data_IF_164156560600
#
_entry.id   IF_164156560600
#
_cell.length_a   1.000
_cell.length_b   1.000
_cell.length_c   1.000
_cell.angle_alpha   90.00
_cell.angle_beta   90.00
_cell.angle_gamma   90.00
#
_symmetry.space_group_name_H-M   'P 1'
#
loop_
_entity.id
_entity.type
_entity.pdbx_description
1 polymer ?
#
# COMPACT_ATOMS: atom_id res chain seq x y z
N UNK A 1 -4.24 32.02 32.31
CA UNK A 1 -5.63 31.97 32.37
C UNK A 1 -6.20 33.12 32.89
N UNK A 2 -6.38 34.39 31.92
CA UNK A 2 -7.02 35.07 31.89
C UNK A 2 -8.61 35.06 32.32
N UNK A 3 -9.22 35.59 33.39
CA UNK A 3 -10.74 36.04 33.31
C UNK A 3 -11.13 37.62 33.16
N UNK A 4 -12.27 37.46 33.33
CA UNK A 4 -13.04 38.53 33.44
C UNK A 4 -13.30 38.95 34.64
N UNK A 5 -13.54 40.11 35.04
CA UNK A 5 -13.65 41.03 36.31
C UNK A 5 -15.07 39.92 36.88
N UNK A 6 -16.48 38.86 35.86
CA UNK A 6 -17.22 38.48 36.48
C UNK A 6 -16.86 36.80 36.92
N UNK A 7 -15.47 36.34 36.56
CA UNK A 7 -14.66 35.16 36.45
C UNK A 7 -15.21 33.94 35.18
N UNK A 8 -15.49 34.79 34.47
CA UNK A 8 -15.61 34.09 33.08
C UNK A 8 -14.55 33.80 31.82
N UNK A 9 -14.35 32.85 31.66
CA UNK A 9 -13.17 32.50 30.60
C UNK A 9 -13.53 32.59 28.97
N UNK A 10 -13.38 33.86 29.20
CA UNK A 10 -14.04 34.41 27.26
C UNK A 10 -12.74 34.86 26.81
N UNK A 11 -11.90 35.01 27.20
CA UNK A 11 -10.30 35.38 26.18
C UNK A 11 -9.66 33.77 26.07
N UNK A 12 -9.82 33.30 26.37
CA UNK A 12 -8.97 31.67 25.69
C UNK A 12 -9.72 31.57 24.26
N UNK A 13 -11.32 31.17 24.30
CA UNK A 13 -11.80 30.98 23.09
C UNK A 13 -11.37 31.95 21.77
N UNK A 14 -10.76 32.91 21.82
CA UNK A 14 -10.90 34.57 21.25
C UNK A 14 -8.84 34.28 20.36
N UNK A 15 -8.12 33.69 21.30
CA UNK A 15 -7.26 34.03 21.00
C UNK A 15 -6.46 32.58 20.01
N UNK A 16 -7.44 31.25 20.37
CA UNK A 16 -7.55 30.26 19.67
C UNK A 16 -8.01 30.38 18.59
N UNK A 17 -9.19 30.93 18.32
CA UNK A 17 -9.95 31.61 17.19
C UNK A 17 -9.16 32.27 16.20
N UNK A 18 -8.43 33.01 16.75
CA UNK A 18 -7.65 34.09 16.15
C UNK A 18 -6.75 33.26 15.34
N UNK A 19 -5.85 32.15 16.18
CA UNK A 19 -4.98 32.06 15.85
C UNK A 19 -4.76 30.41 14.77
N UNK A 20 -6.39 30.29 14.61
CA UNK A 20 -6.77 29.25 13.76
C UNK A 20 -7.02 29.32 12.42
N UNK A 21 -7.71 30.60 12.65
CA UNK A 21 -7.71 31.61 11.48
C UNK A 21 -6.78 32.05 10.44
N UNK A 22 -5.49 32.59 11.17
CA UNK A 22 -4.41 33.37 10.77
C UNK A 22 -3.41 32.37 9.84
N UNK A 23 -3.30 31.20 10.36
CA UNK A 23 -2.16 30.26 9.70
C UNK A 23 -2.47 29.26 8.45
N UNK A 24 -2.47 30.06 7.25
CA UNK A 24 -2.99 29.38 6.16
C UNK A 24 -1.67 28.51 5.27
N UNK A 25 -0.45 28.84 5.96
CA UNK A 25 0.43 28.18 5.45
C UNK A 25 1.24 27.51 6.49
N UNK A 26 2.29 25.97 5.96
CA UNK A 26 2.86 25.12 6.68
C UNK A 26 3.78 25.78 7.04
N UNK A 27 4.64 25.73 8.30
CA UNK A 27 5.48 26.23 8.59
C UNK A 27 6.67 25.87 8.66
N UNK A 28 6.66 24.99 8.10
CA UNK A 28 8.22 24.19 7.39
C UNK A 28 8.46 24.70 5.83
N UNK A 29 7.27 23.88 4.82
CA UNK A 29 7.53 24.27 3.80
C UNK A 29 7.10 25.74 2.98
N UNK A 30 6.07 26.13 3.72
CA UNK A 30 5.94 27.83 3.34
C UNK A 30 4.54 27.64 2.48
N UNK A 31 4.25 26.30 2.23
CA UNK A 31 3.37 25.95 1.02
C UNK A 31 2.13 26.46 1.68
N UNK A 32 0.46 26.13 1.15
CA UNK A 32 -0.60 26.23 1.59
C UNK A 32 -0.33 25.08 2.30
N UNK A 33 -1.75 25.33 3.17
CA UNK A 33 -1.78 23.79 4.37
C UNK A 33 -3.20 23.17 4.02
N UNK A 34 -3.12 22.08 4.38
CA UNK A 34 -4.46 21.33 4.62
C UNK A 34 -5.88 22.01 4.49
N UNK A 35 -5.55 22.59 5.81
CA UNK A 35 -7.15 23.47 5.56
C UNK A 35 -7.57 24.20 4.29
N UNK A 36 -6.58 25.08 4.21
CA UNK A 36 -6.49 25.46 2.29
C UNK A 36 -6.87 25.11 1.50
N UNK A 37 -6.32 23.65 1.27
CA UNK A 37 -6.59 22.62 0.45
C UNK A 37 -8.47 22.40 0.41
N UNK A 38 -8.62 22.06 1.29
CA UNK A 38 -10.07 21.70 1.90
C UNK A 38 -10.87 23.03 0.82
N UNK A 39 -10.60 24.28 1.46
CA UNK A 39 -11.59 25.51 1.18
C UNK A 39 -11.26 25.73 -0.49
N UNK A 40 -9.83 25.35 -0.69
CA UNK A 40 -9.81 25.93 -2.64
C UNK A 40 -10.55 24.74 -3.32
N UNK A 41 -10.20 23.25 -3.08
CA UNK A 41 -11.45 22.32 -2.83
C UNK A 41 -12.92 22.78 -3.35
N UNK A 42 -13.34 22.91 -1.86
CA UNK A 42 -14.70 23.50 -1.95
C UNK A 42 -14.78 24.69 -2.33
N UNK A 43 -14.20 25.80 -2.69
CA UNK A 43 -14.73 27.09 -4.16
C UNK A 43 -14.23 26.04 -5.24
N UNK A 44 -13.42 25.55 -6.11
CA UNK A 44 -13.38 25.11 -7.17
C UNK A 44 -14.85 24.56 -7.52
N UNK A 45 -15.28 23.52 -6.71
CA UNK A 45 -16.53 22.54 -6.97
C UNK A 45 -17.70 23.47 -7.56
N UNK A 46 -17.61 24.57 -6.73
CA UNK A 46 -18.89 25.59 -6.47
C UNK A 46 -18.41 26.48 -7.91
N UNK A 47 -17.42 26.62 -8.24
CA UNK A 47 -17.26 27.97 -9.57
C UNK A 47 -17.66 26.99 -10.83
N UNK A 48 -18.95 27.41 -11.60
CA UNK A 48 -19.49 26.93 -13.00
C UNK A 48 -18.82 27.30 -13.96
N UNK A 49 -17.25 28.36 -13.71
CA UNK A 49 -16.14 28.18 -14.48
C UNK A 49 -15.24 27.42 -15.17
N UNK A 50 -15.28 26.62 -14.01
CA UNK A 50 -14.29 24.92 -13.26
C UNK A 50 -15.08 23.83 -14.73
N UNK A 51 -14.41 23.56 -15.82
CA UNK A 51 -14.96 22.47 -16.65
C UNK A 51 -14.35 21.01 -15.70
N UNK A 52 -13.12 21.02 -15.51
CA UNK A 52 -12.49 20.21 -15.25
C UNK A 52 -11.56 20.57 -13.71
N UNK A 53 -11.59 19.55 -12.88
CA UNK A 53 -10.64 19.82 -11.62
C UNK A 53 -9.89 18.30 -11.12
N UNK A 54 -8.31 18.55 -11.66
CA UNK A 54 -7.59 17.24 -10.79
C UNK A 54 -7.30 17.44 -9.50
N UNK A 55 -7.80 16.39 -8.83
CA UNK A 55 -7.16 16.63 -7.66
C UNK A 55 -6.07 15.78 -6.85
N UNK A 56 -5.05 15.63 -6.71
CA UNK A 56 -3.60 15.30 -6.63
C UNK A 56 -3.28 15.23 -5.48
N UNK A 57 -2.71 13.88 -5.11
CA UNK A 57 -2.21 14.09 -3.79
C UNK A 57 -0.97 13.22 -4.00
N UNK A 58 0.25 13.31 -3.74
CA UNK A 58 1.91 12.95 -3.77
C UNK A 58 1.92 12.24 -2.19
N UNK A 59 2.87 11.41 -2.50
CA UNK A 59 3.42 11.23 -1.55
C UNK A 59 4.84 10.70 -1.45
N UNK A 60 6.13 10.85 -1.00
CA UNK A 60 7.26 10.36 -1.21
C UNK A 60 7.64 8.81 -0.74
N UNK A 61 7.65 8.20 -1.53
CA UNK A 61 8.02 6.22 -1.37
C UNK A 61 9.25 6.35 -0.27
N UNK A 62 8.90 5.63 0.29
CA UNK A 62 9.76 5.18 1.62
C UNK A 62 10.25 6.32 2.81
N UNK A 63 9.54 7.28 2.69
CA UNK A 63 10.02 8.37 3.45
C UNK A 63 10.40 7.89 5.01
N UNK A 64 9.39 6.67 5.33
CA UNK A 64 10.30 6.35 6.65
C UNK A 64 11.72 5.99 6.77
N UNK A 65 12.09 5.55 5.64
CA UNK A 65 13.95 5.17 5.69
C UNK A 65 14.65 6.29 5.77
N UNK A 66 14.46 7.53 4.94
CA UNK A 66 14.96 8.95 5.53
C UNK A 66 14.74 9.64 6.86
N UNK A 67 13.85 8.75 7.11
CA UNK A 67 13.50 8.94 8.97
C UNK A 67 14.57 8.23 9.84
N UNK A 68 14.29 6.78 9.43
CA UNK A 68 15.16 6.11 10.25
C UNK A 68 17.02 6.19 10.42
N UNK A 69 17.08 7.21 8.93
CA UNK A 69 19.09 7.22 8.64
C UNK A 69 19.01 8.55 8.44
N UNK A 70 18.68 9.03 8.59
CA UNK A 70 19.03 11.34 8.80
C UNK A 70 18.37 11.91 9.89
N UNK A 71 19.29 12.16 10.24
CA UNK A 71 18.46 13.73 11.24
C UNK A 71 17.46 14.47 11.20
N UNK A 72 16.79 15.58 11.53
CA UNK A 72 15.55 15.96 11.56
C UNK A 72 15.74 17.06 10.29
N UNK A 73 16.82 17.44 11.09
CA UNK A 73 17.05 18.92 9.76
C UNK A 73 17.22 18.62 8.47
N UNK A 74 17.90 17.24 8.13
CA UNK A 74 18.01 16.74 7.05
C UNK A 74 16.47 16.88 6.19
N UNK A 75 15.83 16.06 6.87
CA UNK A 75 14.14 15.27 6.53
C UNK A 75 14.02 16.43 6.32
N UNK A 76 13.63 17.94 7.00
CA UNK A 76 13.15 19.25 7.03
C UNK A 76 13.60 19.44 6.12
N UNK A 77 14.46 19.72 5.39
CA UNK A 77 15.35 20.25 4.41
C UNK A 77 14.53 19.64 2.65
N UNK A 78 14.56 18.03 3.14
CA UNK A 78 14.21 17.79 1.69
C UNK A 78 12.70 17.95 1.39
N UNK A 79 11.91 18.13 2.36
CA UNK A 79 10.92 18.12 2.06
C UNK A 79 10.13 19.85 1.87
N UNK A 80 11.15 20.89 2.23
CA UNK A 80 10.98 22.12 1.68
C UNK A 80 11.64 22.26 0.38
N UNK A 81 12.71 21.33 -0.01
CA UNK A 81 13.42 21.43 -1.30
C UNK A 81 12.44 20.76 -2.52
N UNK A 82 11.54 19.58 -1.90
CA UNK A 82 10.63 18.86 -3.56
C UNK A 82 9.49 20.07 -2.99
N UNK A 83 8.67 20.59 -2.41
CA UNK A 83 8.20 21.84 -2.26
C UNK A 83 8.18 22.55 -3.26
N UNK A 84 9.28 23.19 -3.17
CA UNK A 84 9.96 24.08 -4.36
C UNK A 84 10.38 23.85 -5.18
N UNK A 85 10.90 22.44 -5.60
CA UNK A 85 10.74 21.93 -7.05
C UNK A 85 10.00 22.03 -7.68
N UNK A 86 8.77 21.35 -6.97
CA UNK A 86 7.11 20.71 -7.12
C UNK A 86 6.43 22.28 -7.95
N UNK A 87 6.65 23.20 -7.21
CA UNK A 87 6.09 24.12 -7.35
C UNK A 87 6.86 25.15 -8.53
N UNK A 88 7.77 25.07 -8.61
CA UNK A 88 8.63 25.27 -10.16
C UNK A 88 8.37 25.33 -11.15
N UNK A 89 7.69 23.75 -11.66
CA UNK A 89 7.29 22.82 -12.75
C UNK A 89 5.93 22.70 -12.84
N UNK A 90 5.06 23.11 -11.71
CA UNK A 90 3.72 23.75 -11.60
C UNK A 90 2.71 24.05 -12.88
N UNK A 91 2.33 24.30 -13.34
CA UNK A 91 1.46 24.97 -14.72
C UNK A 91 0.73 26.24 -14.08
N UNK A 92 0.55 27.10 -14.65
CA UNK A 92 -0.03 28.53 -13.68
C UNK A 92 -1.61 28.14 -13.47
N UNK A 93 -2.18 27.60 -13.71
CA UNK A 93 -3.64 27.16 -13.40
C UNK A 93 -3.70 25.71 -12.28
N UNK A 94 -2.27 25.96 -11.33
CA UNK A 94 -2.60 24.80 -10.76
C UNK A 94 -1.80 25.62 -9.00
N UNK A 95 -2.65 25.26 -8.24
CA UNK A 95 -2.07 25.24 -6.32
C UNK A 95 -1.15 24.21 -5.71
N UNK A 96 0.28 24.09 -5.27
CA UNK A 96 0.05 23.22 -4.31
C UNK A 96 -0.32 23.71 -2.71
N UNK A 97 -0.01 22.34 -2.16
CA UNK A 97 -0.49 22.50 -0.37
C UNK A 97 0.64 21.20 0.20
N UNK A 98 0.75 21.86 1.58
CA UNK A 98 0.94 20.76 2.16
C UNK A 98 0.11 20.10 2.77
N UNK A 99 -0.41 19.04 2.88
CA UNK A 99 -1.41 18.19 3.50
C UNK A 99 -0.78 17.22 5.13
N UNK A 100 -0.05 16.28 4.84
CA UNK A 100 0.33 16.11 6.25
C UNK A 100 1.52 15.17 6.41
N UNK A 101 2.78 15.07 7.21
CA UNK A 101 3.57 14.28 6.64
C UNK A 101 4.47 14.53 5.46
N UNK A 102 4.76 13.62 5.12
CA UNK A 102 5.59 13.76 3.62
C UNK A 102 4.43 13.30 2.19
N UNK A 103 2.93 13.70 2.87
CA UNK A 103 1.85 14.44 1.36
C UNK A 103 2.12 15.49 1.21
N UNK A 104 1.94 15.71 0.13
CA UNK A 104 1.58 17.17 -0.54
C UNK A 104 0.65 17.29 -1.68
N UNK A 105 -0.73 18.00 -1.61
CA UNK A 105 -1.84 18.00 -2.64
C UNK A 105 -1.75 18.74 -3.65
N UNK A 106 -2.12 19.04 -4.68
CA UNK A 106 -2.17 19.54 -6.07
C UNK A 106 -3.63 19.99 -6.58
N UNK A 107 -4.15 20.70 -6.76
CA UNK A 107 -5.60 20.84 -7.53
C UNK A 107 -4.94 21.71 -8.97
N UNK A 108 -5.75 21.44 -9.40
CA UNK A 108 -5.13 21.79 -11.68
C UNK A 108 -6.43 22.07 -11.63
N UNK A 109 -6.80 22.90 -12.15
CA UNK A 109 -8.48 23.57 -12.81
C UNK A 109 -8.28 23.37 -14.67
N UNK A 110 -9.08 23.37 -15.00
CA UNK A 110 -9.27 22.86 -16.52
C UNK A 110 -8.26 22.54 -17.21
N UNK A 111 -8.00 21.19 -16.78
CA UNK A 111 -7.06 20.23 -16.88
C UNK A 111 -7.86 18.73 -17.12
N UNK A 112 -7.20 18.00 -18.55
CA UNK A 112 -7.66 16.57 -19.16
C UNK A 112 -6.51 15.71 -18.12
N UNK A 113 -7.03 14.20 -17.74
CA UNK A 113 -6.04 13.47 -17.57
C UNK A 113 -5.39 13.28 -18.34
N UNK A 114 -4.97 13.59 -19.70
CA UNK A 114 -3.58 13.50 -20.52
C UNK A 114 -2.67 14.21 -19.80
N UNK A 115 -3.29 15.37 -19.69
CA UNK A 115 -1.82 16.42 -19.19
C UNK A 115 -1.66 16.36 -17.42
N UNK A 116 -2.44 15.40 -16.39
CA UNK A 116 -2.12 15.34 -15.45
C UNK A 116 -1.01 13.96 -15.53
N UNK A 117 -1.13 13.00 -16.58
CA UNK A 117 0.24 11.96 -16.65
C UNK A 117 1.55 12.93 -17.57
N UNK A 118 1.34 13.66 -18.00
CA UNK A 118 2.32 14.29 -18.47
C UNK A 118 3.11 14.85 -17.60
N UNK A 119 2.22 15.97 -16.51
CA UNK A 119 2.99 16.22 -15.61
C UNK A 119 3.63 15.44 -14.55
N UNK A 120 3.25 13.85 -14.19
CA UNK A 120 3.35 13.46 -13.53
C UNK A 120 4.82 12.72 -13.88
N UNK A 121 4.68 12.46 -15.48
CA UNK A 121 6.00 11.76 -16.31
C UNK A 121 7.33 12.76 -15.91
N UNK A 122 6.90 14.37 -16.14
CA UNK A 122 7.79 15.23 -16.24
C UNK A 122 8.64 15.70 -14.38
N UNK A 123 7.33 15.29 -13.62
CA UNK A 123 8.00 15.05 -12.35
C UNK A 123 9.16 14.18 -11.89
N UNK A 124 8.56 12.93 -12.33
CA UNK A 124 9.21 11.90 -12.29
C UNK A 124 11.24 11.80 -12.92
N UNK A 125 11.11 12.22 -14.28
CA UNK A 125 11.86 12.91 -15.37
C UNK A 125 12.99 13.54 -14.55
N UNK A 126 12.56 14.83 -13.96
CA UNK A 126 12.69 15.77 -13.34
C UNK A 126 14.07 15.23 -11.50
N UNK A 127 12.87 14.45 -11.21
CA UNK A 127 13.33 13.67 -10.01
C UNK A 127 14.73 13.23 -9.90
N UNK A 128 14.30 12.21 -11.34
CA UNK A 128 15.29 11.24 -11.60
C UNK A 128 16.73 11.78 -11.62
N UNK A 129 16.64 13.37 -12.30
CA UNK A 129 18.08 13.63 -12.31
C UNK A 129 18.93 14.69 -10.93
N UNK A 130 17.95 14.69 -10.06
CA UNK A 130 18.33 15.06 -8.42
C UNK A 130 18.86 13.86 -8.17
N UNK A 131 20.42 14.04 -8.20
CA UNK A 131 20.81 12.53 -7.72
C UNK A 131 21.77 13.02 -6.28
N UNK A 132 21.50 13.97 -6.15
CA UNK A 132 22.10 14.91 -4.67
C UNK A 132 21.60 15.69 -3.67
N UNK A 133 21.01 15.34 -2.75
CA UNK A 133 20.15 16.40 -2.08
C UNK A 133 21.65 16.74 -0.91
N UNK A 134 21.90 17.76 -0.77
CA UNK A 134 23.04 18.30 0.08
C UNK A 134 24.21 17.33 0.51
N UNK A 135 24.97 16.76 -0.96
CA UNK A 135 26.04 16.33 -1.21
C UNK A 135 25.48 14.75 -0.80
N UNK A 136 24.30 14.33 -0.09
CA UNK A 136 23.80 12.95 0.52
C UNK A 136 23.29 12.32 -1.41
N UNK A 137 23.68 11.29 -1.42
CA UNK A 137 23.09 10.44 -3.07
C UNK A 137 21.70 9.54 -2.30
N UNK A 138 20.84 10.65 -2.73
CA UNK A 138 19.30 9.93 -2.21
C UNK A 138 18.46 10.03 -3.88
N UNK A 139 18.27 8.89 -3.98
CA UNK A 139 16.74 8.56 -5.35
C UNK A 139 15.22 8.49 -4.71
N UNK A 140 14.78 9.70 -4.86
CA UNK A 140 13.69 10.24 -4.28
C UNK A 140 12.44 9.61 -5.20
N UNK A 141 11.84 8.83 -4.87
CA UNK A 141 10.39 8.49 -5.94
C UNK A 141 9.21 8.57 -5.17
N UNK A 142 8.04 9.71 -6.02
CA UNK A 142 6.63 9.32 -5.35
C UNK A 142 5.51 8.68 -6.09
N UNK A 143 4.78 8.41 -5.15
CA UNK A 143 3.38 7.80 -5.51
C UNK A 143 2.46 8.92 -5.59
N UNK A 144 1.61 9.08 -6.54
CA UNK A 144 0.34 9.78 -7.20
C UNK A 144 -0.62 9.15 -6.83
N UNK A 145 -1.75 9.67 -6.71
CA UNK A 145 -3.07 9.41 -6.55
C UNK A 145 -4.01 10.41 -7.32
N UNK A 146 -5.01 10.16 -8.33
CA UNK A 146 -5.53 11.83 -8.75
C UNK A 146 -7.00 11.14 -9.10
N UNK A 147 -7.99 12.10 -8.95
CA UNK A 147 -9.55 11.71 -8.98
C UNK A 147 -10.02 13.13 -10.14
N UNK A 148 -10.32 13.16 -10.87
CA UNK A 148 -11.21 14.24 -11.74
C UNK A 148 -12.54 14.26 -11.35
N UNK A 149 -12.61 15.77 -11.40
CA UNK A 149 -13.79 16.28 -11.43
C UNK A 149 -14.42 16.99 -12.68
N UNK A 150 -15.22 17.19 -13.10
CA UNK A 150 -16.91 16.48 -12.43
C UNK A 150 -16.65 15.31 -12.80
N UNK A 151 -16.83 13.87 -11.70
CA UNK A 151 -17.49 12.05 -12.01
C UNK A 151 -18.96 12.39 -11.39
N UNK A 152 -19.18 12.63 -10.86
CA UNK A 152 -20.79 12.80 -9.99
C UNK A 152 -20.81 13.65 -9.28
N UNK A 153 -21.77 14.34 -8.46
CA UNK A 153 -22.33 15.13 -7.40
C UNK A 153 -21.74 14.70 -6.68
N UNK A 154 -20.08 15.08 -6.20
CA UNK A 154 -19.15 14.24 -5.53
C UNK A 154 -18.56 15.50 -4.60
N UNK A 155 -18.88 15.24 -2.96
CA UNK A 155 -18.51 16.48 -1.81
C UNK A 155 -16.87 16.55 -2.18
N UNK A 156 -15.95 17.94 -1.94
CA UNK A 156 -14.78 17.61 -1.47
C UNK A 156 -14.70 16.56 -0.64
N UNK A 157 -14.80 15.89 0.65
CA UNK A 157 -14.11 15.51 1.51
C UNK A 157 -14.50 14.22 0.98
N UNK A 158 -14.94 13.80 -0.36
CA UNK A 158 -15.69 12.22 -1.02
C UNK A 158 -14.36 12.02 -2.06
N UNK A 159 -14.32 13.74 -3.04
CA UNK A 159 -12.91 13.83 -3.88
C UNK A 159 -11.72 13.71 -2.87
N UNK A 160 -11.22 14.34 -1.76
CA UNK A 160 -9.98 14.27 -0.97
C UNK A 160 -10.12 12.64 -0.48
N UNK A 161 -11.06 11.91 0.28
CA UNK A 161 -11.10 10.58 0.08
C UNK A 161 -10.80 9.40 -1.09
N UNK A 162 -11.04 9.84 -2.14
CA UNK A 162 -10.87 8.95 -3.39
C UNK A 162 -9.67 9.10 -3.69
N UNK A 163 -9.08 10.62 -3.69
CA UNK A 163 -7.82 10.55 -4.09
C UNK A 163 -6.69 10.17 -3.24
N UNK A 164 -7.02 9.89 -2.27
CA UNK A 164 -6.05 9.47 -0.65
C UNK A 164 -6.03 7.22 -1.21
N UNK A 165 -7.33 7.11 -1.29
CA UNK A 165 -7.48 5.85 -2.02
C UNK A 165 -6.74 5.44 -3.30
N UNK A 166 -6.60 6.51 -4.26
CA UNK A 166 -5.80 5.79 -5.55
C UNK A 166 -4.63 6.75 -4.91
N UNK A 167 -3.93 7.02 -4.25
CA UNK A 167 -2.89 7.26 -3.64
C UNK A 167 -2.39 5.65 -3.12
N UNK A 168 -3.29 5.48 -1.99
CA UNK A 168 -2.66 4.08 -1.49
C UNK A 168 -2.69 2.95 -2.72
N UNK A 169 -3.43 2.77 -3.63
CA UNK A 169 -3.12 2.21 -4.57
C UNK A 169 -2.36 2.22 -5.32
N UNK A 170 -1.64 3.35 -5.44
CA UNK A 170 -0.30 3.67 -6.23
C UNK A 170 0.20 2.81 -5.25
N UNK A 171 0.77 2.92 -4.11
CA UNK A 171 1.90 2.10 -3.25
C UNK A 171 1.69 1.17 -2.78
N UNK A 172 0.50 0.56 -2.95
CA UNK A 172 0.14 -1.09 -3.04
C UNK A 172 0.66 -1.51 -4.50
N UNK A 173 0.41 -1.64 -5.34
CA UNK A 173 0.99 -1.29 -6.91
C UNK A 173 2.21 -1.48 -7.20
N UNK A 174 3.05 -1.29 -6.04
CA UNK A 174 4.49 -1.45 -6.31
C UNK A 174 5.27 0.43 -6.23
N UNK A 175 4.39 1.51 -5.82
CA UNK A 175 5.00 2.40 -5.62
C UNK A 175 5.12 3.27 -7.08
N UNK A 176 6.22 4.59 -6.95
CA UNK A 176 6.64 5.42 -8.32
C UNK A 176 5.88 5.19 -9.46
N UNK A 177 4.37 5.77 -8.85
CA UNK A 177 3.48 5.91 -10.14
C UNK A 177 2.25 6.62 -9.85
N UNK A 178 1.56 7.30 -10.95
CA UNK A 178 -0.06 7.56 -10.61
C UNK A 178 -1.30 6.58 -10.72
N UNK A 179 -2.32 7.10 -9.58
CA UNK A 179 -3.16 6.05 -10.15
C UNK A 179 -4.32 6.82 -10.24
N UNK A 180 -5.33 7.15 -11.06
CA UNK A 180 -6.43 7.58 -11.28
C UNK A 180 -7.27 6.63 -10.26
N UNK A 181 -8.39 7.46 -9.28
CA UNK A 181 -9.45 7.09 -8.75
C UNK A 181 -10.63 6.58 -9.98
N UNK A 182 -10.90 5.59 -10.02
CA UNK A 182 -12.14 5.27 -10.94
C UNK A 182 -13.13 3.91 -10.14
N UNK A 183 -14.60 4.18 -10.41
CA UNK A 183 -15.82 3.08 -9.49
C UNK A 183 -14.95 1.75 -9.12
N UNK A 184 -14.17 1.28 -10.89
CA UNK A 184 -13.91 -0.37 -9.89
C UNK A 184 -13.28 -0.29 -8.99
N UNK A 185 -11.79 0.53 -8.67
CA UNK A 185 -11.23 1.02 -7.55
C UNK A 185 -12.08 0.39 -5.76
N UNK A 186 -13.35 1.20 -6.07
CA UNK A 186 -13.88 1.34 -5.22
C UNK A 186 -14.57 -0.33 -4.89
N UNK A 187 -14.98 -1.24 -6.20
CA UNK A 187 -15.58 -2.51 -5.95
C UNK A 187 -14.39 -3.65 -5.39
N UNK A 188 -12.98 -3.04 -5.64
CA UNK A 188 -11.94 -3.80 -5.59
C UNK A 188 -11.75 -3.64 -4.35
N UNK A 189 -11.76 -2.77 -3.43
CA UNK A 189 -11.60 -2.46 -2.30
C UNK A 189 -12.87 -3.01 -1.56
N UNK A 190 -13.73 -2.86 -1.81
CA UNK A 190 -15.11 -3.36 -1.23
C UNK A 190 -15.10 -5.05 -0.91
N UNK A 191 -15.05 -5.63 -2.29
CA UNK A 191 -14.35 -7.15 -2.64
C UNK A 191 -13.13 -7.24 -1.54
N UNK A 192 -12.10 -6.26 -1.52
CA UNK A 192 -11.09 -6.97 -0.42
C UNK A 192 -11.31 -6.89 1.17
N UNK A 193 -12.41 -5.91 1.13
CA UNK A 193 -12.77 -5.86 3.03
C UNK A 193 -13.29 -7.15 3.04
N UNK A 194 -14.56 -8.12 2.29
CA UNK A 194 -15.27 -8.74 2.20
C UNK A 194 -14.47 -9.96 2.78
N UNK A 195 -13.25 -10.19 1.51
CA UNK A 195 -12.66 -11.13 1.57
C UNK A 195 -11.56 -11.01 2.87
N UNK A 196 -11.27 -10.15 3.62
CA UNK A 196 -10.34 -10.22 4.92
C UNK A 196 -11.53 -10.28 5.54
N UNK A 197 -13.31 -10.12 6.05
CA UNK A 197 -13.85 -10.59 6.75
C UNK A 197 -14.37 -12.30 7.27
N UNK A 198 -14.33 -12.26 5.84
CA UNK A 198 -14.51 -14.02 5.72
C UNK A 198 -12.76 -14.89 6.15
N UNK A 199 -11.71 -14.58 5.63
CA UNK A 199 -10.74 -15.16 5.89
C UNK A 199 -10.50 -15.12 7.75
N UNK A 200 -10.72 -13.88 8.33
CA UNK A 200 -10.87 -13.90 9.75
C UNK A 200 -11.54 -14.88 10.65
N UNK A 201 -12.98 -14.98 9.85
CA UNK A 201 -13.91 -15.86 9.85
C UNK A 201 -13.47 -17.04 10.17
N UNK A 202 -13.15 -18.04 9.01
CA UNK A 202 -11.95 -18.91 8.32
C UNK A 202 -11.05 -19.30 9.05
N UNK A 203 -10.20 -18.74 9.51
CA UNK A 203 -9.20 -18.88 10.38
C UNK A 203 -9.50 -19.04 11.97
N UNK A 204 -10.56 -18.04 12.37
CA UNK A 204 -11.31 -18.57 13.96
C UNK A 204 -12.02 -19.85 14.31
N UNK A 205 -12.66 -20.28 12.90
CA UNK A 205 -13.02 -21.68 12.86
C UNK A 205 -12.07 -22.62 12.50
N UNK A 206 -10.85 -22.53 13.03
CA UNK A 206 -9.92 -23.38 12.74
C UNK A 206 -9.77 -23.95 10.98
N UNK A 207 -9.84 -22.94 9.80
CA UNK A 207 -9.40 -22.96 8.93
C UNK A 207 -10.09 -23.39 7.80
N UNK A 208 -11.60 -23.34 8.25
CA UNK A 208 -12.94 -23.56 7.64
C UNK A 208 -13.05 -23.19 5.88
N UNK A 209 -13.28 -24.10 5.07
CA UNK A 209 -12.49 -23.70 3.97
C UNK A 209 -11.52 -23.49 2.91
N UNK A 210 -10.74 -23.85 4.16
CA UNK A 210 -9.07 -23.61 3.24
C UNK A 210 -8.92 -25.57 2.75
N UNK A 211 -8.52 -26.04 1.53
CA UNK A 211 -7.63 -26.99 1.33
C UNK A 211 -6.61 -27.03 0.44
N UNK A 212 -6.13 -28.18 0.37
CA UNK A 212 -4.60 -28.00 -0.58
C UNK A 212 -4.86 -28.89 -2.22
N UNK A 213 -4.15 -28.26 -2.88
CA UNK A 213 -4.21 -28.82 -4.18
C UNK A 213 -2.61 -29.58 -4.44
N UNK A 214 -2.39 -30.58 -5.07
CA UNK A 214 -1.00 -31.00 -5.31
C UNK A 214 -0.65 -31.04 -6.69
N UNK A 215 0.25 -30.07 -7.02
CA UNK A 215 0.71 -30.40 -8.32
C UNK A 215 1.90 -31.38 -8.67
N UNK A 216 1.57 -32.17 -9.01
CA UNK A 216 2.80 -33.07 -9.63
C UNK A 216 3.81 -32.25 -9.99
N UNK A 217 5.01 -32.99 -9.77
CA UNK A 217 6.85 -32.46 -10.15
C UNK A 217 7.16 -34.09 -10.55
N UNK A 218 7.43 -33.74 -12.15
CA UNK A 218 7.69 -34.80 -13.16
C UNK A 218 9.21 -34.23 -13.75
N UNK A 219 10.15 -35.56 -13.06
CA UNK A 219 11.78 -35.88 -14.09
C UNK A 219 11.21 -35.19 -15.45
N UNK A 220 11.65 -34.59 -16.26
CA UNK A 220 11.68 -34.38 -17.65
C UNK A 220 12.40 -35.74 -18.35
N UNK A 221 13.53 -35.85 -17.96
CA UNK A 221 14.64 -36.80 -18.59
C UNK A 221 13.61 -38.26 -18.46
N UNK A 222 13.25 -38.79 -17.18
CA UNK A 222 12.56 -40.00 -17.08
C UNK A 222 11.04 -40.24 -16.94
N UNK A 223 10.45 -39.24 -17.11
CA UNK A 223 8.89 -38.81 -16.70
C UNK A 223 8.38 -39.69 -15.27
N UNK A 224 9.50 -39.96 -14.33
CA UNK A 224 8.84 -40.33 -12.89
C UNK A 224 8.44 -38.76 -12.43
N UNK A 225 7.41 -39.06 -11.50
CA UNK A 225 6.90 -38.31 -10.60
C UNK A 225 8.47 -38.39 -9.72
N UNK A 226 8.79 -36.98 -8.94
CA UNK A 226 9.70 -36.85 -7.75
C UNK A 226 8.69 -36.20 -6.47
N UNK A 227 7.73 -35.69 -6.91
CA UNK A 227 7.12 -35.15 -5.63
C UNK A 227 5.99 -34.12 -6.16
N UNK A 228 5.80 -33.47 -5.53
CA UNK A 228 4.40 -32.29 -5.40
C UNK A 228 4.48 -31.26 -5.09
N UNK A 229 3.95 -30.18 -5.02
CA UNK A 229 4.00 -28.50 -4.91
C UNK A 229 2.54 -28.42 -4.37
N UNK A 230 2.44 -28.10 -3.10
CA UNK A 230 1.81 -27.90 -1.98
C UNK A 230 1.06 -26.51 -2.80
N UNK A 231 -0.56 -26.44 -3.11
CA UNK A 231 -1.11 -24.99 -3.49
C UNK A 231 -2.51 -25.09 -2.15
N UNK A 232 -1.99 -24.16 -1.57
CA UNK A 232 -3.59 -23.44 -0.84
C UNK A 232 -4.84 -23.04 -1.73
N UNK A 233 -5.24 -23.37 -1.29
CA UNK A 233 -7.00 -23.54 -2.28
C UNK A 233 -8.55 -22.90 -1.36
N UNK A 234 -9.01 -22.15 -0.96
CA UNK A 234 -10.01 -21.44 -0.39
C UNK A 234 -11.17 -21.04 -0.95
N UNK A 235 -12.60 -21.92 -0.60
CA UNK A 235 -13.11 -21.84 -0.90
C UNK A 235 -14.11 -20.95 0.68
N UNK A 236 -15.01 -19.68 -0.21
CA UNK A 236 -15.60 -18.41 0.82
C UNK A 236 -16.72 -19.38 1.45
N UNK A 237 -17.60 -18.81 2.42
CA UNK A 237 -18.41 -19.29 3.02
C UNK A 237 -19.99 -19.77 2.19
N UNK A 238 -20.08 -18.82 0.93
CA UNK A 238 -20.58 -19.10 0.32
C UNK A 238 -20.70 -20.15 -1.09
N UNK A 239 -19.57 -20.88 -0.81
CA UNK A 239 -18.94 -22.25 -1.55
C UNK A 239 -18.24 -21.63 -2.56
N UNK A 240 -17.56 -20.26 -3.13
CA UNK A 240 -16.94 -20.06 -4.08
C UNK A 240 -15.29 -19.64 -4.02
N UNK A 241 -15.05 -20.37 -5.12
CA UNK A 241 -13.36 -20.22 -5.13
C UNK A 241 -12.88 -19.29 -5.30
N UNK A 242 -11.65 -18.23 -4.32
CA UNK A 242 -11.00 -17.46 -4.10
C UNK A 242 -9.96 -17.34 -4.51
N UNK A 243 -9.22 -16.69 -5.64
CA UNK A 243 -7.72 -16.88 -6.00
C UNK A 243 -6.91 -16.68 -4.87
N UNK A 244 -6.13 -17.62 -5.02
CA UNK A 244 -4.85 -17.37 -3.96
C UNK A 244 -4.20 -16.21 -4.71
N UNK A 245 -3.84 -15.42 -5.65
CA UNK A 245 -3.70 -13.71 -5.62
C UNK A 245 -4.31 -13.04 -5.27
N UNK A 246 -5.52 -13.23 -4.65
CA UNK A 246 -6.52 -12.20 -4.33
C UNK A 246 -6.03 -12.76 -2.86
N UNK A 247 -6.42 -13.24 -2.21
CA UNK A 247 -6.54 -13.59 -0.58
C UNK A 247 -5.20 -14.10 0.23
N UNK A 248 -3.92 -13.89 -0.55
CA UNK A 248 -2.72 -14.53 0.29
C UNK A 248 -2.43 -12.87 0.47
N UNK A 249 -2.09 -12.01 -0.16
CA UNK A 249 -1.69 -10.66 0.03
C UNK A 249 -2.85 -10.06 0.82
N UNK A 250 -3.73 -10.17 0.80
CA UNK A 250 -4.92 -10.27 2.44
C UNK A 250 -4.08 -10.75 3.42
N UNK A 251 -4.24 -11.68 3.65
CA UNK A 251 -3.98 -12.46 4.47
C UNK A 251 -2.06 -11.84 4.79
N UNK A 252 -1.33 -12.00 4.20
CA UNK A 252 -0.38 -10.96 4.99
C UNK A 252 -0.03 -9.63 5.20
N UNK A 253 -0.81 -8.85 4.45
CA UNK A 253 -1.40 -7.32 5.05
C UNK A 253 -2.08 -7.33 6.31
N UNK A 254 -2.15 -8.35 6.98
CA UNK A 254 -3.43 -8.61 8.55
C UNK A 254 -2.98 -9.23 8.87
N UNK A 255 -1.70 -10.13 8.70
CA UNK A 255 -1.01 -10.85 9.89
C UNK A 255 -1.42 -12.28 10.44
N UNK A 256 -2.71 -12.85 8.88
CA UNK A 256 -3.26 -13.80 8.63
C UNK A 256 -2.52 -15.04 8.43
N UNK A 257 -1.52 -14.83 7.61
CA UNK A 257 -0.72 -15.67 6.83
C UNK A 257 0.28 -16.47 7.84
N UNK A 258 0.66 -16.35 8.90
CA UNK A 258 1.28 -17.01 9.91
C UNK A 258 0.49 -18.24 10.39
N UNK A 259 -0.81 -18.19 10.38
CA UNK A 259 -1.66 -18.78 11.44
C UNK A 259 -1.93 -19.65 10.10
N UNK A 260 -2.38 -19.83 8.83
CA UNK A 260 -2.74 -20.15 8.31
C UNK A 260 -1.47 -21.02 7.63
N UNK A 261 -0.65 -20.67 6.95
CA UNK A 261 0.82 -21.16 7.13
C UNK A 261 1.59 -22.49 7.76
N UNK A 262 0.89 -22.04 9.46
CA UNK A 262 1.34 -23.59 10.05
C UNK A 262 0.06 -24.26 9.86
N UNK A 263 -1.13 -24.00 9.76
CA UNK A 263 -2.10 -25.09 9.00
C UNK A 263 -2.14 -25.79 7.70
N UNK A 264 -1.38 -25.14 6.73
CA UNK A 264 -0.84 -25.60 5.87
C UNK A 264 0.15 -26.60 5.91
N UNK A 265 1.13 -26.52 6.66
CA UNK A 265 2.59 -27.27 6.78
C UNK A 265 2.24 -28.58 7.85
N UNK A 266 1.11 -28.29 8.60
CA UNK A 266 0.63 -29.47 8.89
C UNK A 266 -0.24 -30.34 7.86
N UNK A 267 -1.07 -29.66 7.30
CA UNK A 267 -2.23 -30.97 6.71
C UNK A 267 -1.10 -31.49 5.58
N UNK A 268 -0.07 -30.78 5.14
CA UNK A 268 0.66 -30.97 3.62
C UNK A 268 1.44 -32.50 4.48
N UNK A 269 2.23 -32.09 5.52
CA UNK A 269 3.13 -33.13 5.88
C UNK A 269 2.05 -34.34 6.50
N UNK A 270 0.98 -34.26 7.40
CA UNK A 270 0.01 -35.30 7.57
C UNK A 270 -0.44 -35.96 6.64
N UNK A 271 -0.54 -35.67 5.32
CA UNK A 271 -1.21 -36.22 3.80
C UNK A 271 0.27 -36.38 3.32
N UNK A 272 1.34 -36.20 3.14
CA UNK A 272 2.61 -36.44 2.94
C UNK A 272 3.19 -38.11 3.65
N UNK A 273 2.93 -38.06 4.59
CA UNK A 273 3.47 -39.23 5.61
C UNK A 273 3.11 -40.68 4.92
N UNK A 274 2.09 -40.76 4.22
CA UNK A 274 1.29 -42.26 3.18
C UNK A 274 2.01 -42.30 2.13
N UNK A 275 2.27 -41.20 1.13
CA UNK A 275 3.40 -41.12 0.20
C UNK A 275 5.13 -41.48 0.69
N UNK A 276 5.28 -41.09 1.13
CA UNK A 276 7.36 -40.75 2.07
C UNK A 276 7.00 -42.22 2.51
N UNK A 277 6.05 -42.93 3.12
CA UNK A 277 6.37 -44.13 3.21
C UNK A 277 6.13 -45.24 1.76
N UNK A 278 5.60 -44.65 1.20
CA UNK A 278 5.86 -45.56 -0.27
C UNK A 278 7.36 -45.72 -1.32
N UNK A 279 7.38 -43.71 -1.21
CA UNK A 279 8.42 -43.76 -1.76
C UNK A 279 9.20 -42.68 -1.32
N UNK A 280 10.54 -43.07 -0.19
CA UNK A 280 11.35 -42.20 0.55
C UNK A 280 12.08 -41.38 -0.07
N UNK A 281 12.17 -41.06 -1.53
CA UNK A 281 13.03 -40.14 -1.61
C UNK A 281 11.71 -39.19 -2.73
N UNK A 282 10.44 -38.91 -1.96
CA UNK A 282 8.98 -38.15 -2.70
C UNK A 282 9.42 -36.99 -1.96
N UNK A 283 9.60 -35.71 -3.01
CA UNK A 283 9.63 -34.33 -2.05
C UNK A 283 8.11 -34.23 -2.03
N UNK A 284 8.30 -32.62 -1.18
CA UNK A 284 7.03 -31.92 -0.75
C UNK A 284 7.66 -30.80 -0.82
N UNK A 285 7.02 -29.52 -1.86
CA UNK A 285 7.19 -28.21 -1.75
C UNK A 285 6.05 -27.67 -0.93
N UNK A 286 6.37 -26.91 -0.38
CA UNK A 286 5.47 -25.98 0.19
C UNK A 286 5.98 -24.32 0.52
N UNK A 287 5.11 -23.81 0.01
CA UNK A 287 4.97 -22.19 -0.27
C UNK A 287 5.11 -21.34 0.57
N UNK A 288 5.97 -20.75 1.26
CA UNK A 288 5.91 -20.28 2.65
C UNK A 288 6.23 -18.78 2.35
N UNK A 289 5.80 -17.77 3.19
CA UNK A 289 6.02 -15.92 2.81
C UNK A 289 6.94 -15.72 3.63
N UNK A 290 7.76 -14.99 3.21
CA UNK A 290 8.64 -14.37 3.95
C UNK A 290 8.18 -13.48 4.99
N UNK A 291 7.14 -13.32 5.14
CA UNK A 291 6.42 -12.49 6.30
C UNK A 291 6.51 -13.76 7.59
N UNK A 292 6.14 -15.16 7.57
CA UNK A 292 6.39 -15.85 8.45
C UNK A 292 7.91 -16.00 9.26
N UNK A 293 8.85 -15.75 8.62
CA UNK A 293 10.37 -15.82 9.01
C UNK A 293 10.78 -14.62 10.06
N UNK A 294 9.99 -13.73 9.94
CA UNK A 294 9.84 -12.66 10.96
C UNK A 294 9.18 -12.91 12.54
N UNK A 295 8.57 -13.97 12.39
CA UNK A 295 8.11 -14.22 13.69
C UNK A 295 8.52 -15.02 14.57
N UNK A 296 8.90 -14.62 15.80
CA UNK A 296 10.52 -15.36 16.65
C UNK A 296 10.25 -16.76 16.63
N UNK A 297 9.22 -17.48 16.97
CA UNK A 297 8.43 -18.60 17.56
C UNK A 297 8.60 -19.36 16.06
N UNK A 298 8.35 -18.62 14.68
CA UNK A 298 8.20 -19.90 13.20
C UNK A 298 9.46 -21.15 13.47
N UNK A 299 10.02 -20.89 13.18
CA UNK A 299 11.62 -22.22 13.48
C UNK A 299 10.82 -22.99 14.29
N UNK A 300 10.82 -22.92 15.55
CA UNK A 300 10.26 -23.68 16.47
C UNK A 300 8.88 -24.50 16.36
N UNK A 301 7.70 -23.78 15.87
CA UNK A 301 6.43 -24.05 15.13
C UNK A 301 6.98 -24.83 13.78
N UNK A 302 7.67 -24.80 12.81
CA UNK A 302 8.27 -25.01 11.66
C UNK A 302 8.81 -27.19 12.89
N UNK A 303 9.85 -26.85 13.00
CA UNK A 303 10.60 -27.80 14.06
C UNK A 303 9.27 -28.91 14.39
N UNK A 304 8.39 -28.80 14.92
CA UNK A 304 7.61 -29.03 15.67
C UNK A 304 6.21 -29.70 14.73
N UNK A 305 6.02 -29.38 14.00
CA UNK A 305 4.81 -29.89 12.88
C UNK A 305 5.65 -30.55 11.81
N UNK A 306 7.20 -30.25 11.87
CA UNK A 306 7.67 -31.62 11.06
C UNK A 306 8.07 -33.07 12.13
N UNK A 307 8.04 -32.88 13.00
CA UNK A 307 8.54 -33.89 14.01
C UNK A 307 6.98 -34.52 13.72
N UNK A 308 6.01 -33.83 14.30
CA UNK A 308 4.54 -34.48 14.45
C UNK A 308 3.90 -35.12 12.95
N UNK A 309 4.30 -34.92 11.93
CA UNK A 309 4.70 -35.25 10.75
C UNK A 309 5.44 -35.77 9.70
N UNK A 310 6.70 -35.45 9.73
CA UNK A 310 7.36 -36.89 8.63
C UNK A 310 8.69 -35.91 8.80
N UNK A 311 9.64 -36.96 9.18
CA UNK A 311 11.67 -37.06 9.60
C UNK A 311 12.33 -35.79 8.48
N UNK A 312 11.64 -35.30 7.17
CA UNK A 312 11.69 -34.95 5.98
C UNK A 312 11.17 -33.85 5.35
N UNK A 313 11.76 -32.83 5.47
CA UNK A 313 10.67 -31.99 4.22
C UNK A 313 11.48 -30.84 3.95
N UNK A 314 11.88 -30.09 2.58
CA UNK A 314 12.56 -29.37 2.23
C UNK A 314 11.69 -27.86 2.18
N UNK A 315 11.76 -26.78 2.97
CA UNK A 315 11.17 -25.46 2.51
C UNK A 315 11.91 -24.50 1.71
N UNK A 316 11.07 -24.23 0.80
CA UNK A 316 11.52 -23.16 -0.26
C UNK A 316 10.88 -21.98 -0.20
N UNK A 317 11.35 -20.54 0.07
CA UNK A 317 10.91 -19.08 0.60
C UNK A 317 10.43 -18.89 -1.03
N UNK A 318 9.04 -18.40 -0.85
CA UNK A 318 8.23 -17.87 -2.19
C UNK A 318 9.29 -16.63 -2.37
N UNK A 319 10.39 -16.50 -3.09
CA UNK A 319 10.63 -15.55 -3.95
C UNK A 319 9.84 -15.00 -4.92
N UNK A 320 10.26 -13.90 -5.32
CA UNK A 320 9.71 -13.01 -6.79
C UNK A 320 10.38 -14.17 -7.82
N UNK A 321 9.46 -14.22 -8.61
CA UNK A 321 9.73 -14.40 -9.82
C UNK A 321 10.80 -13.75 -10.63
N UNK A 322 12.12 -13.65 -10.29
CA UNK A 322 13.07 -12.83 -11.14
C UNK A 322 12.76 -13.50 -12.22
N UNK A 323 12.29 -12.73 -13.31
CA UNK A 323 12.29 -13.51 -14.89
C UNK A 323 14.31 -13.68 -15.17
N UNK A 324 14.20 -14.71 -15.06
CA UNK A 324 15.10 -15.41 -16.38
C UNK A 324 15.18 -15.24 -17.77
N UNK A 325 15.43 -14.27 -17.95
CA UNK A 325 14.93 -13.96 -19.44
C UNK A 325 16.48 -13.43 -19.57
N UNK A 326 17.88 -14.28 -19.96
CA UNK A 326 19.41 -13.72 -20.43
C UNK A 326 20.34 -15.16 -20.01
N UNK A 327 19.84 -15.62 -20.74
CA UNK A 327 20.93 -16.46 -21.30
C UNK A 327 20.84 -17.47 -22.37
N UNK A 328 20.89 -17.25 -23.69
CA UNK A 328 21.12 -18.23 -24.33
C UNK A 328 21.66 -16.82 -26.17
#
# INVERSE_FOLDING_TARGET
>A
MIRDDEGNQKFFAGIMSLMGKQNKVDSLTQLLNHNEFYRELERNIQMVEIEQLAVIMLDVDEFRQINELYDREFRDWVLKSLGQFIQAILPDNACLFRLEKDKMGILITNVQEADVKEFYKSLQEHLRKIREWKQIRLDIEISAGCTMYPQTDVSAEELYRYTDYALQTAKKRGKNRLVFFTEELLQEKARSLEILRQLRECVKQGHQGFFLNYQPQIQPQTGEMKGVEVLVRWKNQRGNMVSPGEFIPIMEEHGLIYSAGLWILRTAFQEAKEWIKKKPDFTISVNVSALQFFEETFLEDLYQTIEEGVYFASVKRAGRQENQEEKI
#
